data_IF_593842334956
#
_entry.id   IF_593842334956
#
_cell.length_a   1.000
_cell.length_b   1.000
_cell.length_c   1.000
_cell.angle_alpha   90.00
_cell.angle_beta   90.00
_cell.angle_gamma   90.00
#
_symmetry.space_group_name_H-M   'P 1'
#
loop_
_entity.id
_entity.type
_entity.pdbx_description
1 polymer ?
#
# COMPACT_ATOMS: atom_id res chain seq x y z
N UNK A 1 2.15 11.68 4.86
CA UNK A 1 2.10 11.02 4.10
C UNK A 1 3.25 9.89 4.61
N UNK A 2 2.72 8.42 4.49
CA UNK A 2 3.60 7.84 4.93
C UNK A 2 4.65 7.34 4.07
N UNK A 3 5.94 6.65 4.64
CA UNK A 3 7.00 6.25 3.28
C UNK A 3 6.71 4.84 3.64
N UNK A 4 7.45 4.23 2.62
CA UNK A 4 7.30 3.02 2.53
C UNK A 4 8.09 2.33 3.97
N UNK A 5 9.00 2.92 4.09
CA UNK A 5 10.07 2.14 5.80
C UNK A 5 9.17 2.28 7.21
N UNK A 6 8.20 3.56 6.77
CA UNK A 6 7.23 3.55 8.07
C UNK A 6 6.49 2.84 8.23
N UNK A 7 6.21 2.56 7.11
CA UNK A 7 4.97 0.80 6.47
C UNK A 7 5.65 -0.22 7.37
N UNK A 8 6.88 -0.30 6.71
CA UNK A 8 7.63 -1.66 6.74
C UNK A 8 7.94 -1.59 8.58
N UNK A 9 8.05 -0.63 9.17
CA UNK A 9 8.17 -0.40 10.29
C UNK A 9 6.87 -0.62 11.15
N UNK A 10 5.72 -0.31 11.13
CA UNK A 10 4.56 -0.44 11.63
C UNK A 10 4.19 -1.87 11.57
N UNK A 11 4.36 -2.51 10.29
CA UNK A 11 3.67 -3.76 10.07
C UNK A 11 4.80 -4.79 10.89
N UNK A 12 5.91 -4.53 11.38
CA UNK A 12 7.23 -5.11 12.44
C UNK A 12 6.35 -4.79 13.54
N UNK A 13 6.21 -3.52 13.51
CA UNK A 13 5.42 -3.21 15.15
C UNK A 13 4.50 -4.32 15.52
N UNK A 14 3.27 -4.45 15.14
CA UNK A 14 2.26 -4.97 14.81
C UNK A 14 2.65 -6.91 14.85
N UNK A 15 3.60 -7.12 14.40
CA UNK A 15 3.76 -8.24 13.70
C UNK A 15 3.33 -9.04 13.24
N UNK A 16 2.84 -8.32 11.80
CA UNK A 16 2.04 -8.52 10.88
C UNK A 16 3.11 -8.72 9.87
N UNK A 17 3.49 -9.18 8.80
CA UNK A 17 3.86 -9.34 7.42
C UNK A 17 3.26 -8.83 6.34
N UNK A 18 4.09 -8.50 5.48
CA UNK A 18 3.49 -7.77 4.18
C UNK A 18 2.36 -8.66 2.89
N UNK A 19 2.44 -10.02 2.92
CA UNK A 19 2.06 -10.92 2.44
C UNK A 19 0.91 -10.98 3.15
N UNK A 20 0.91 -11.27 4.50
CA UNK A 20 -0.51 -10.75 5.43
C UNK A 20 -1.47 -9.69 5.30
N UNK A 21 -0.51 -8.66 5.28
CA UNK A 21 -1.45 -7.39 5.06
C UNK A 21 -1.97 -7.67 3.76
N UNK A 22 -1.17 -7.76 2.44
CA UNK A 22 -1.87 -7.70 1.96
C UNK A 22 -2.94 -8.81 1.07
N UNK A 23 -2.78 -10.18 1.84
CA UNK A 23 -3.99 -11.21 1.39
C UNK A 23 -5.29 -10.48 2.14
N UNK A 24 -4.68 -9.94 3.65
CA UNK A 24 -6.22 -9.45 4.10
C UNK A 24 -6.71 -8.10 3.74
N UNK A 25 -6.31 -7.65 2.88
CA UNK A 25 -6.80 -6.52 2.19
C UNK A 25 -7.19 -6.88 0.42
N UNK A 26 -6.85 -7.80 0.45
CA UNK A 26 -7.47 -8.61 -1.11
C UNK A 26 -6.33 -8.26 -2.38
N UNK A 27 -5.11 -8.15 -1.86
CA UNK A 27 -3.44 -7.89 -2.73
C UNK A 27 -3.01 -8.73 -2.86
N UNK A 28 -2.28 -9.10 -4.08
CA UNK A 28 -0.99 -9.67 -4.11
C UNK A 28 0.10 -9.38 -3.71
N UNK A 29 1.08 -10.47 -2.42
CA UNK A 29 1.58 -9.60 -1.72
C UNK A 29 3.39 -8.96 -2.73
N UNK A 30 3.20 -9.66 -4.02
CA UNK A 30 3.76 -8.98 -5.06
C UNK A 30 3.83 -7.66 -5.53
N UNK A 31 2.79 -7.37 -5.86
CA UNK A 31 2.05 -6.10 -5.93
C UNK A 31 2.45 -5.19 -5.08
N UNK A 32 2.03 -5.35 -4.00
CA UNK A 32 2.24 -4.39 -2.58
C UNK A 32 3.79 -4.27 -2.39
N UNK A 33 4.64 -5.20 -2.69
CA UNK A 33 6.04 -5.21 -2.79
C UNK A 33 6.50 -4.30 -3.96
N UNK A 34 5.87 -4.48 -5.37
CA UNK A 34 6.59 -3.60 -6.45
C UNK A 34 5.78 -2.18 -6.20
N UNK A 35 4.85 -1.83 -5.71
CA UNK A 35 4.27 -0.63 -5.09
C UNK A 35 5.46 0.03 -3.78
N UNK A 36 5.78 -0.64 -2.83
CA UNK A 36 6.51 0.12 -1.59
C UNK A 36 7.90 0.00 -2.51
N UNK A 37 8.36 -0.84 -3.46
CA UNK A 37 10.16 -0.63 -3.90
C UNK A 37 9.84 0.43 -5.09
N UNK A 38 8.90 1.17 -5.02
CA UNK A 38 8.80 2.20 -5.80
C UNK A 38 8.64 1.74 -7.60
N UNK A 39 8.63 0.58 -8.06
CA UNK A 39 8.36 -0.43 -9.31
C UNK A 39 7.09 -0.07 -9.92
N UNK A 40 6.24 -0.04 -9.11
CA UNK A 40 4.69 0.43 -9.95
C UNK A 40 4.35 1.54 -8.92
N UNK A 41 4.71 3.35 -9.85
CA UNK A 41 4.25 4.55 -9.35
C UNK A 41 2.62 4.58 -8.66
N UNK A 42 2.27 3.46 -8.87
CA UNK A 42 0.22 3.72 -8.74
C UNK A 42 -0.47 5.01 -8.92
N UNK A 43 -0.12 5.63 -9.94
CA UNK A 43 -0.94 6.59 -10.35
C UNK A 43 -2.09 5.82 -10.84
N UNK A 44 -2.73 4.96 -11.36
CA UNK A 44 -3.89 4.34 -11.62
C UNK A 44 -4.05 3.07 -11.43
N UNK A 45 -5.39 2.51 -10.88
CA UNK A 45 -5.67 1.04 -10.90
C UNK A 45 -5.11 0.23 -9.53
N UNK A 46 -5.29 -0.99 -9.77
CA UNK A 46 -4.55 -1.48 -8.59
C UNK A 46 -3.17 -1.25 -7.59
N UNK A 47 -2.01 -0.44 -8.49
CA UNK A 47 -1.02 -0.03 -7.97
C UNK A 47 -1.53 1.36 -7.03
N UNK A 48 -2.68 2.14 -7.65
CA UNK A 48 -2.77 3.24 -7.03
C UNK A 48 -3.75 2.77 -5.65
N UNK A 49 -4.54 2.04 -5.61
CA UNK A 49 -5.44 1.73 -4.27
C UNK A 49 -4.50 0.81 -3.48
N UNK A 50 -3.31 0.35 -4.14
CA UNK A 50 -2.56 -0.24 -2.80
C UNK A 50 -1.74 1.58 -2.07
N UNK A 51 -1.44 2.36 -3.40
CA UNK A 51 -0.71 3.02 -2.40
C UNK A 51 -1.51 3.71 -1.74
N UNK A 52 -2.55 4.25 -2.02
CA UNK A 52 -3.52 4.75 -1.13
C UNK A 52 -4.07 4.11 0.57
N UNK A 53 -4.37 2.96 0.22
CA UNK A 53 -4.75 2.20 1.24
C UNK A 53 -3.16 2.02 2.50
N UNK A 54 -2.22 1.89 1.78
CA UNK A 54 -0.90 1.94 3.02
C UNK A 54 -0.46 3.17 3.74
N UNK A 55 -1.55 4.78 2.54
CA UNK A 55 -1.18 5.45 2.87
C UNK A 55 0.47 6.23 2.56
N UNK A 56 0.75 5.58 1.40
CA UNK A 56 1.78 6.40 0.80
C UNK A 56 1.37 7.27 -0.13
N UNK A 57 -0.25 7.69 -0.53
CA UNK A 57 -0.80 8.67 -1.50
C UNK A 57 -1.96 9.26 -0.58
N UNK A 58 -2.27 10.84 -0.69
CA UNK A 58 -3.92 10.77 -0.23
C UNK A 58 -4.68 10.09 -0.90
N UNK A 59 -5.90 9.93 0.01
CA UNK A 59 -6.67 9.03 -0.84
C UNK A 59 -7.32 10.17 -1.56
N UNK A 60 -7.60 10.80 -3.10
CA UNK A 60 -8.27 11.49 -3.17
C UNK A 60 -9.80 11.35 -3.41
N UNK A 61 -10.83 12.18 -2.19
CA UNK A 61 -11.81 12.23 -2.18
C UNK A 61 -12.71 12.91 -2.90
N UNK A 62 -12.22 13.09 -4.17
CA UNK A 62 -12.58 13.67 -5.55
C UNK A 62 -14.08 12.18 -6.00
N UNK A 63 -13.53 11.09 -5.95
CA UNK A 63 -14.84 10.43 -5.92
C UNK A 63 -16.22 10.03 -4.50
N UNK A 64 -16.56 11.18 -4.83
CA UNK A 64 -18.01 10.93 -3.84
C UNK A 64 -18.92 12.36 -5.02
N UNK A 65 -19.42 11.96 -6.21
CA UNK A 65 -20.75 12.44 -6.57
C UNK A 65 -21.74 11.32 -7.32
#
# INVERSE_FOLDING_TARGET
MLTADQFKARLKARGTTISQWARDNGFSPRDVSLVLNGQIKGNYGKGHTIAVRIGLKPTDQSQAA
#
